data_IF_303016995102
#
_entry.id   IF_303016995102
#
_cell.length_a   1.000
_cell.length_b   1.000
_cell.length_c   1.000
_cell.angle_alpha   90.00
_cell.angle_beta   90.00
_cell.angle_gamma   90.00
#
_symmetry.space_group_name_H-M   'P 1'
#
loop_
_entity.id
_entity.type
_entity.pdbx_description
1 polymer ?
#
# COMPACT_ATOMS: atom_id res chain seq x y z
N UNK A 1 -6.06 8.50 3.27
CA UNK A 1 -6.30 8.84 1.97
C UNK A 1 -5.15 8.37 1.20
N UNK A 2 -5.46 7.38 -0.24
CA UNK A 2 -4.34 7.10 -1.02
C UNK A 2 -4.54 7.34 -2.22
N UNK A 3 -3.95 8.30 -3.26
CA UNK A 3 -4.14 8.60 -4.59
C UNK A 3 -2.73 7.75 -5.68
N UNK A 4 -3.04 7.03 -6.60
CA UNK A 4 -1.71 6.59 -7.11
C UNK A 4 -1.95 6.69 -8.54
N UNK A 5 -1.15 6.58 -9.37
CA UNK A 5 -0.55 7.01 -11.15
C UNK A 5 0.19 5.80 -11.47
N UNK A 6 -0.31 4.62 -11.29
CA UNK A 6 0.55 3.57 -11.68
C UNK A 6 -0.33 2.09 -11.44
N UNK A 7 1.00 0.80 -11.52
CA UNK A 7 0.82 -0.12 -11.71
C UNK A 7 1.41 -0.97 -10.74
N UNK A 8 1.11 -2.10 -9.76
CA UNK A 8 1.62 -2.67 -8.62
C UNK A 8 1.82 -3.86 -9.00
N UNK A 9 2.83 -4.76 -9.97
CA UNK A 9 2.47 -5.98 -10.75
C UNK A 9 2.61 -7.49 -9.69
N UNK A 10 3.44 -6.77 -8.24
CA UNK A 10 3.36 -7.90 -7.59
C UNK A 10 2.08 -7.71 -6.41
N UNK A 11 1.20 -7.01 -6.85
CA UNK A 11 -0.29 -6.88 -5.96
C UNK A 11 -0.65 -8.08 -5.30
N UNK A 12 -0.77 -9.28 -5.81
CA UNK A 12 -1.21 -10.43 -5.64
C UNK A 12 -0.69 -11.11 -4.58
N UNK A 13 0.96 -11.19 -4.93
CA UNK A 13 1.58 -11.97 -3.50
C UNK A 13 1.20 -11.10 -3.02
N UNK A 14 1.53 -9.33 -2.67
CA UNK A 14 1.63 -8.96 -1.60
C UNK A 14 0.27 -9.20 -0.74
N UNK A 15 -1.21 -9.21 -2.06
CA UNK A 15 -2.18 -9.82 -1.45
C UNK A 15 -2.16 -10.95 -0.14
N UNK A 16 -1.71 -11.73 -0.98
CA UNK A 16 -1.98 -12.89 0.03
C UNK A 16 -0.67 -12.72 0.87
N UNK A 17 0.27 -12.44 1.25
CA UNK A 17 0.88 -12.15 2.28
C UNK A 17 0.77 -11.01 3.85
N UNK A 18 -0.22 -9.96 3.09
CA UNK A 18 -0.85 -9.31 3.84
C UNK A 18 -2.65 -9.82 4.30
N UNK A 19 -3.15 -9.75 3.43
CA UNK A 19 -4.47 -10.53 4.10
C UNK A 19 -5.20 -11.04 5.27
N UNK A 20 -4.36 -11.36 5.82
CA UNK A 20 -4.39 -11.54 7.31
C UNK A 20 -4.23 -10.39 8.09
N UNK A 21 -4.03 -9.27 7.78
CA UNK A 21 -3.11 -8.33 8.59
C UNK A 21 -4.18 -7.11 8.16
N UNK A 22 -3.95 -7.13 6.91
CA UNK A 22 -5.25 -5.90 6.64
C UNK A 22 -6.33 -6.49 5.70
N UNK A 23 -7.54 -5.31 6.20
CA UNK A 23 -8.70 -6.02 5.51
C UNK A 23 -8.79 -4.93 4.10
N UNK A 24 -8.40 -5.72 2.93
CA UNK A 24 -8.79 -5.19 1.17
C UNK A 24 -10.14 -4.76 0.77
N UNK A 25 -10.55 -3.64 0.42
CA UNK A 25 -12.04 -3.63 0.17
C UNK A 25 -12.38 -3.14 -0.98
N UNK A 26 -11.28 -3.25 -1.51
CA UNK A 26 -11.48 -3.08 -3.21
C UNK A 26 -10.39 -4.14 -4.24
N UNK A 27 -10.68 -4.56 -5.29
CA UNK A 27 -9.64 -5.19 -6.04
C UNK A 27 -8.39 -4.71 -6.63
N UNK A 28 -8.01 -3.32 -6.92
CA UNK A 28 -6.85 -2.25 -6.84
C UNK A 28 -5.88 -2.67 -6.58
N UNK A 29 -4.63 -3.22 -7.77
CA UNK A 29 -3.61 -3.78 -7.43
C UNK A 29 -3.03 -2.49 -6.59
N UNK A 30 -3.36 -1.29 -6.30
CA UNK A 30 -2.57 -0.06 -5.60
C UNK A 30 -2.75 -0.08 -4.53
N UNK A 31 -4.12 -0.41 -3.91
CA UNK A 31 -4.23 -0.35 -2.12
C UNK A 31 -3.31 -1.39 -1.49
N UNK A 32 -2.80 -2.58 -2.10
CA UNK A 32 -1.37 -2.95 -1.40
C UNK A 32 -0.68 -1.89 -0.67
N UNK A 33 -0.34 -0.71 -1.01
CA UNK A 33 -0.05 0.78 -0.72
C UNK A 33 -0.04 0.78 1.00
N UNK A 34 -1.72 0.59 0.87
CA UNK A 34 -2.13 0.82 2.36
C UNK A 34 -1.81 -0.38 3.17
N UNK A 35 -1.44 -1.42 3.05
CA UNK A 35 -1.34 -2.79 3.54
C UNK A 35 -0.35 -2.86 4.07
N UNK A 36 0.71 -2.52 3.13
CA UNK A 36 2.21 -2.08 3.53
C UNK A 36 2.21 -1.10 4.32
N UNK A 37 2.10 0.04 3.97
CA UNK A 37 2.05 1.57 5.09
C UNK A 37 1.60 1.39 6.20
N UNK A 38 0.39 0.47 6.98
CA UNK A 38 -0.28 -0.35 7.57
C UNK A 38 1.30 -0.47 8.74
N UNK A 39 1.93 -1.71 7.93
CA UNK A 39 2.53 -2.50 8.34
C UNK A 39 4.02 -2.05 8.88
N UNK A 40 4.52 -1.54 7.70
CA UNK A 40 6.11 -0.71 7.64
C UNK A 40 6.31 0.79 7.98
N UNK A 41 5.38 1.35 8.01
CA UNK A 41 5.29 2.86 7.76
C UNK A 41 6.06 3.23 6.35
N UNK A 42 6.81 3.89 6.11
CA UNK A 42 7.23 4.59 5.32
C UNK A 42 8.78 3.58 4.44
N UNK A 43 9.13 2.30 5.12
CA UNK A 43 9.92 1.69 4.84
C UNK A 43 9.20 0.26 3.47
N UNK A 44 8.67 0.89 3.06
CA UNK A 44 8.04 -0.06 1.94
C UNK A 44 8.64 0.03 0.74
N UNK A 45 8.58 1.01 0.31
CA UNK A 45 8.96 1.46 -1.47
C UNK A 45 10.03 0.14 -2.36
N UNK A 46 11.03 -0.30 -1.13
CA UNK A 46 11.56 -1.28 -1.73
C UNK A 46 10.38 -2.81 -2.07
N UNK A 47 9.38 -3.23 -1.58
CA UNK A 47 8.66 -4.15 -1.47
C UNK A 47 7.79 -4.03 -2.90
N UNK A 48 7.38 -2.79 -2.93
CA UNK A 48 6.71 -2.46 -4.60
C UNK A 48 7.64 -2.89 -5.57
N UNK A 49 7.01 -3.83 -6.86
CA UNK A 49 7.68 -3.69 -7.96
C UNK A 49 6.18 -3.39 -8.65
N UNK A 50 6.84 -2.38 -9.67
CA UNK A 50 5.66 -1.65 -10.96
C UNK A 50 6.35 -0.25 -10.90
N UNK A 51 5.27 0.23 -11.83
CA UNK A 51 5.74 1.48 -12.30
C UNK A 51 4.47 2.50 -11.77
N UNK A 52 5.31 3.28 -10.31
CA UNK A 52 4.10 4.11 -10.12
C UNK A 52 4.59 5.58 -9.74
N UNK A 53 3.29 6.46 -8.76
CA UNK A 53 3.85 7.82 -8.73
C UNK A 53 2.40 7.61 -7.16
N UNK A 54 2.54 7.87 -6.21
CA UNK A 54 1.72 8.18 -5.33
C UNK A 54 1.66 9.14 -4.13
N UNK A 55 0.60 9.58 -3.70
CA UNK A 55 0.40 10.65 -2.48
C UNK A 55 -0.43 9.80 -1.29
N UNK A 56 0.20 9.49 -0.55
CA UNK A 56 -0.04 8.68 0.44
C UNK A 56 -0.60 9.85 2.17
N UNK A 57 -1.80 9.96 2.43
CA UNK A 57 -1.98 11.31 3.67
C UNK A 57 -2.76 10.24 4.76
N UNK A 58 -2.04 10.17 5.97
CA UNK A 58 -2.59 9.71 7.36
C UNK A 58 -2.91 10.96 8.33
N UNK A 59 -4.60 10.76 8.74
CA UNK A 59 -4.79 11.51 9.19
C UNK A 59 -4.97 11.20 10.30
N UNK A 60 -4.70 10.18 10.86
CA UNK A 60 -4.55 9.97 12.60
C UNK A 60 -2.81 9.96 13.29
N UNK A 61 -1.90 10.06 12.11
CA UNK A 61 -0.87 10.46 12.35
C UNK A 61 -0.88 11.72 12.81
N UNK A 62 -0.85 11.78 14.32
CA UNK A 62 -0.38 12.81 15.30
C UNK A 62 0.79 13.00 14.81
N UNK A 63 2.04 14.45 14.09
CA UNK A 63 2.94 14.68 14.33
C UNK A 63 3.74 14.78 15.31
N UNK A 64 4.46 14.15 16.09
CA UNK A 64 4.58 14.58 17.83
C UNK A 64 6.04 15.20 17.61
#
# INVERSE_FOLDING_TARGET
MLAVNGEIYNHQTLRAEYGDRYAFQTGSDCEVILALYQEKGPDFLDDLQGMFAFALYDSEKTLI
#
